data_IF_761867830171
#
_entry.id   IF_761867830171
#
_cell.length_a   1.000
_cell.length_b   1.000
_cell.length_c   1.000
_cell.angle_alpha   90.00
_cell.angle_beta   90.00
_cell.angle_gamma   90.00
#
_symmetry.space_group_name_H-M   'P 1'
#
loop_
_entity.id
_entity.type
_entity.pdbx_description
1 polymer ?
#
# COMPACT_ATOMS: atom_id res chain seq x y z
N UNK A 1 35.05 1.17 -4.15
CA UNK A 1 34.09 1.95 -4.61
C UNK A 1 32.70 1.48 -3.86
N UNK A 2 32.36 1.59 -2.60
CA UNK A 2 31.35 0.70 -1.94
C UNK A 2 30.80 2.29 -0.87
N UNK A 3 31.52 2.58 -0.04
CA UNK A 3 31.06 3.53 0.40
C UNK A 3 30.55 4.81 -0.25
N UNK A 4 31.18 5.24 -1.27
CA UNK A 4 30.88 6.37 -2.40
C UNK A 4 29.68 6.18 -2.60
N UNK A 5 28.94 4.85 -3.47
CA UNK A 5 27.94 4.20 -3.68
C UNK A 5 26.36 4.50 -3.17
N UNK A 6 27.07 4.19 -1.90
CA UNK A 6 26.04 3.88 -0.34
C UNK A 6 25.30 5.08 -0.58
N UNK A 7 26.61 6.48 -0.13
CA UNK A 7 26.56 7.82 0.12
C UNK A 7 25.56 8.29 -0.98
N UNK A 8 25.69 8.33 -2.48
CA UNK A 8 25.37 9.02 -3.16
C UNK A 8 23.77 8.54 -3.40
N UNK A 9 23.53 7.31 -3.24
CA UNK A 9 22.05 6.27 -3.36
C UNK A 9 21.10 6.63 -2.38
N UNK A 10 21.81 6.90 -1.32
CA UNK A 10 20.99 8.02 -0.15
C UNK A 10 20.97 9.19 -0.19
N UNK A 11 21.89 10.01 -0.75
CA UNK A 11 21.20 11.35 -1.25
C UNK A 11 20.59 11.33 -1.97
N UNK A 12 20.37 10.89 -3.31
CA UNK A 12 19.44 10.62 -3.98
C UNK A 12 18.05 10.27 -3.79
N UNK A 13 17.70 9.12 -2.65
CA UNK A 13 16.68 8.31 -1.75
C UNK A 13 16.20 9.81 -1.47
N UNK A 14 16.71 10.92 0.00
CA UNK A 14 16.31 12.01 0.36
C UNK A 14 15.83 12.45 -0.65
N UNK A 15 16.08 12.86 -1.34
CA UNK A 15 16.21 14.38 -2.45
C UNK A 15 14.92 13.74 -3.55
N UNK A 16 14.57 12.57 -3.83
CA UNK A 16 13.35 11.87 -4.46
C UNK A 16 12.14 11.62 -3.44
N UNK A 17 12.64 11.69 -2.04
CA UNK A 17 11.94 11.10 -1.10
C UNK A 17 10.29 11.11 -1.24
N UNK A 18 9.66 12.71 -1.43
CA UNK A 18 8.11 13.07 -1.75
C UNK A 18 7.82 13.38 -2.79
N UNK A 19 9.09 13.28 -3.63
CA UNK A 19 8.25 13.46 -5.15
C UNK A 19 7.30 12.18 -5.85
N UNK A 20 6.11 12.75 -6.26
CA UNK A 20 5.44 11.63 -7.13
C UNK A 20 6.12 10.75 -8.19
N UNK A 21 7.47 11.22 -9.27
CA UNK A 21 8.14 10.38 -10.13
C UNK A 21 9.32 9.87 -9.77
N UNK A 22 9.83 9.13 -9.40
CA UNK A 22 11.22 8.25 -8.92
C UNK A 22 12.02 7.92 -10.32
N UNK A 23 12.95 7.86 -10.08
CA UNK A 23 13.63 7.23 -11.11
C UNK A 23 13.45 5.67 -10.67
N UNK A 24 13.78 4.43 -12.05
CA UNK A 24 12.98 3.32 -11.69
C UNK A 24 14.27 2.25 -10.56
N UNK A 25 15.48 2.91 -10.63
CA UNK A 25 15.83 2.54 -9.84
C UNK A 25 15.81 2.52 -8.14
N UNK A 26 15.54 3.77 -7.90
CA UNK A 26 14.96 4.21 -6.47
C UNK A 26 13.38 3.43 -5.73
N UNK A 27 12.67 2.75 -7.19
CA UNK A 27 11.43 2.43 -6.58
C UNK A 27 11.63 0.80 -5.81
N UNK A 28 10.57 0.82 -4.86
CA UNK A 28 10.31 -0.36 -4.34
C UNK A 28 10.47 -1.68 -4.98
N UNK A 29 11.65 -2.87 -5.16
CA UNK A 29 11.99 -4.23 -5.77
C UNK A 29 10.85 -5.03 -5.08
N UNK A 30 9.83 -4.88 -5.73
CA UNK A 30 8.86 -5.93 -6.19
C UNK A 30 8.45 -6.70 -7.32
N UNK A 31 7.62 -7.61 -7.34
CA UNK A 31 7.23 -8.85 -8.43
C UNK A 31 6.51 -7.38 -9.07
N UNK A 32 6.42 -8.23 -10.72
CA UNK A 32 5.48 -7.64 -11.34
C UNK A 32 3.94 -7.86 -11.20
N UNK A 33 3.48 -9.00 -10.69
CA UNK A 33 2.27 -9.06 -10.42
C UNK A 33 1.96 -7.81 -9.47
N UNK A 34 2.81 -7.79 -8.26
CA UNK A 34 2.17 -7.07 -7.05
C UNK A 34 2.30 -5.44 -7.23
N UNK A 35 3.47 -4.90 -8.61
CA UNK A 35 3.14 -4.02 -8.85
C UNK A 35 2.26 -3.45 -9.37
N UNK A 36 1.13 -4.08 -10.34
CA UNK A 36 0.38 -4.08 -11.45
C UNK A 36 -1.19 -3.84 -10.55
N UNK A 37 -1.13 -5.25 -8.98
CA UNK A 37 -2.47 -5.29 -8.54
C UNK A 37 -2.63 -3.74 -7.49
N UNK A 38 -3.65 -3.73 -6.80
CA UNK A 38 -4.68 -2.74 -6.52
C UNK A 38 -3.76 -2.10 -4.78
N UNK A 39 -3.85 -0.62 -4.80
CA UNK A 39 -3.27 -0.44 -3.69
C UNK A 39 -4.43 -0.63 -2.65
N UNK A 40 -4.23 -0.52 -1.41
CA UNK A 40 -4.46 -1.13 -0.06
C UNK A 40 -5.87 0.00 0.33
N UNK A 41 -5.55 1.17 -0.19
CA UNK A 41 -6.95 2.07 -0.23
C UNK A 41 -8.02 1.33 -1.12
N UNK A 42 -7.67 1.80 -2.48
CA UNK A 42 -8.43 0.76 -3.74
C UNK A 42 -9.00 -0.64 -2.96
N UNK A 43 -8.40 -1.22 -2.50
CA UNK A 43 -8.98 -2.52 -2.29
C UNK A 43 -10.08 -2.11 -1.19
N UNK A 44 -10.33 -1.45 -0.01
CA UNK A 44 -10.88 -0.93 0.90
C UNK A 44 -12.25 0.10 0.31
N UNK A 45 -11.59 0.50 -0.72
CA UNK A 45 -12.80 1.91 -1.23
C UNK A 45 -14.04 0.86 -1.27
N UNK A 46 -15.13 1.54 -0.55
CA UNK A 46 -16.72 0.82 -0.45
C UNK A 46 -17.54 2.05 -1.32
N UNK A 47 -18.39 0.73 -1.41
CA UNK A 47 -19.90 2.35 -2.55
C UNK A 47 -20.37 2.16 -0.64
N UNK A 48 -21.01 3.65 -0.91
CA UNK A 48 -21.85 4.19 0.32
C UNK A 48 -22.74 3.30 0.74
N UNK A 49 -23.65 2.57 -0.30
CA UNK A 49 -24.84 1.64 -0.03
C UNK A 49 -24.28 0.40 0.64
N UNK A 50 -23.08 0.12 0.09
CA UNK A 50 -22.49 -0.99 1.20
C UNK A 50 -21.70 -0.70 2.37
N UNK A 51 -21.02 0.35 2.17
CA UNK A 51 -21.51 0.70 3.81
C UNK A 51 -22.11 0.75 4.78
N UNK A 52 -23.37 1.69 4.29
CA UNK A 52 -24.19 1.48 4.93
C UNK A 52 -25.26 0.36 5.60
N UNK A 53 -24.74 -0.95 4.86
CA UNK A 53 -25.10 -1.89 5.06
C UNK A 53 -24.46 -2.50 6.05
N UNK A 54 -23.03 -2.74 5.96
CA UNK A 54 -22.27 -2.96 6.86
C UNK A 54 -22.20 -2.60 8.45
N UNK A 55 -22.70 -0.96 8.54
CA UNK A 55 -22.97 -0.13 9.86
C UNK A 55 -24.65 -1.00 10.39
N UNK A 56 -25.72 -1.18 9.63
CA UNK A 56 -26.89 -1.24 10.07
C UNK A 56 -27.09 -2.52 10.49
N UNK A 57 -25.47 -3.72 9.25
CA UNK A 57 -26.28 -4.85 9.85
C UNK A 57 -24.50 -5.53 10.42
N UNK A 58 -23.93 -5.54 11.09
CA UNK A 58 -22.90 -5.97 11.40
C UNK A 58 -23.25 -7.77 11.40
N UNK A 59 -21.72 -8.12 11.35
CA UNK A 59 -21.82 -9.58 11.45
C UNK A 59 -21.36 -9.88 13.39
N UNK A 60 -22.61 -10.46 13.82
CA UNK A 60 -22.75 -11.08 15.52
C UNK A 60 -21.88 -12.30 15.50
N UNK A 61 -21.16 -12.20 16.45
CA UNK A 61 -20.67 -13.59 17.49
C UNK A 61 -21.61 -14.12 17.99
N UNK A 62 -22.16 -15.24 18.05
CA UNK A 62 -23.26 -15.90 18.79
C UNK A 62 -23.15 -17.61 19.18
N UNK A 63 -23.39 -17.78 19.64
CA UNK A 63 -23.23 -19.54 20.55
C UNK A 63 -24.74 -19.60 20.38
N UNK A 64 -25.16 -21.34 20.11
CA UNK A 64 -26.54 -22.11 20.63
C UNK A 64 -26.43 -22.73 22.00
N UNK A 65 -27.01 -22.31 22.73
CA UNK A 65 -27.25 -24.10 23.92
C UNK A 65 -27.66 -25.33 23.47
N UNK A 66 -26.78 -26.19 24.04
CA UNK A 66 -27.08 -27.64 23.63
C UNK A 66 -28.60 -27.94 24.05
#
# INVERSE_FOLDING_TARGET
MIVINQKTKENLRKFYKNKKFKPLDLRPKKTRSIRRGLTRREMQIMSAKESKRRWNFPMRKYAVKA
#
